data_IF_510202680974
#
_entry.id   IF_510202680974
#
_cell.length_a   1.000
_cell.length_b   1.000
_cell.length_c   1.000
_cell.angle_alpha   90.00
_cell.angle_beta   90.00
_cell.angle_gamma   90.00
#
_symmetry.space_group_name_H-M   'P 1'
#
loop_
_entity.id
_entity.type
_entity.pdbx_description
1 polymer ?
#
# COMPACT_ATOMS: atom_id res chain seq x y z
N UNK A 1 -3.25 -4.86 0.33
CA UNK A 1 -2.58 -3.68 -1.04
C UNK A 1 -1.20 -3.80 -0.90
N UNK A 2 -0.35 -3.61 -2.12
CA UNK A 2 0.81 -3.29 -2.20
C UNK A 2 1.10 -1.72 -2.18
N UNK A 3 1.87 -1.05 -1.17
CA UNK A 3 2.03 0.32 -1.62
C UNK A 3 3.59 0.64 -1.35
N UNK A 4 4.28 1.76 -2.06
CA UNK A 4 5.64 2.36 -1.70
C UNK A 4 5.09 3.15 -0.56
N UNK A 5 6.34 2.76 0.24
CA UNK A 5 6.55 4.08 0.97
C UNK A 5 7.42 5.55 0.57
N UNK A 6 6.95 6.43 1.23
CA UNK A 6 7.60 6.99 0.69
C UNK A 6 8.26 8.70 1.37
N UNK A 7 9.54 9.00 1.20
CA UNK A 7 10.28 9.86 1.83
C UNK A 7 9.32 11.54 1.74
N UNK A 8 9.68 12.84 1.93
CA UNK A 8 9.32 13.82 2.02
C UNK A 8 9.38 14.56 0.87
N UNK A 9 10.40 13.91 -0.12
CA UNK A 9 11.18 14.57 -1.01
C UNK A 9 10.45 12.92 -2.41
N UNK A 10 9.23 12.74 -2.33
CA UNK A 10 8.60 11.71 -2.78
C UNK A 10 9.68 10.38 -3.19
N UNK A 11 10.99 10.34 -2.99
CA UNK A 11 11.47 9.40 -3.17
C UNK A 11 11.18 7.65 -2.68
N UNK A 12 10.85 6.72 -3.21
CA UNK A 12 10.58 5.39 -2.60
C UNK A 12 11.52 4.96 -1.47
N UNK A 13 11.33 4.45 -0.22
CA UNK A 13 11.79 4.09 0.77
C UNK A 13 11.72 2.60 0.62
N UNK A 14 10.92 2.52 0.30
CA UNK A 14 10.63 0.58 0.27
C UNK A 14 9.28 0.01 -0.07
N UNK A 15 8.46 -1.22 0.49
CA UNK A 15 7.23 -1.18 0.16
C UNK A 15 6.69 -1.74 1.42
N UNK A 16 5.24 -1.19 1.65
CA UNK A 16 4.61 -1.74 2.44
C UNK A 16 2.96 -2.45 2.31
N UNK A 17 2.56 -2.91 2.92
CA UNK A 17 1.27 -3.73 2.94
C UNK A 17 0.34 -2.71 3.05
N UNK A 18 -1.26 -2.06 2.93
CA UNK A 18 -1.65 -1.39 3.37
C UNK A 18 -3.19 -2.38 3.38
N UNK A 19 -3.79 -2.67 5.08
CA UNK A 19 -4.63 -3.59 5.22
C UNK A 19 -5.99 -2.64 5.84
N UNK A 20 -7.37 -2.91 5.50
CA UNK A 20 -8.36 -2.34 6.16
C UNK A 20 -8.74 -2.91 7.82
N UNK A 21 -8.75 -1.79 8.86
CA UNK A 21 -8.66 -2.31 9.78
C UNK A 21 -10.34 -2.41 10.36
N UNK A 22 -10.43 -3.21 11.20
CA UNK A 22 -12.07 -3.39 11.74
C UNK A 22 -12.84 -1.79 12.52
N UNK A 23 -12.35 -0.61 12.41
CA UNK A 23 -12.18 0.22 13.32
C UNK A 23 -12.53 1.01 11.70
N UNK A 24 -12.77 1.02 10.71
CA UNK A 24 -12.67 1.87 9.27
C UNK A 24 -11.21 2.87 9.05
N UNK A 25 -10.33 2.13 10.00
CA UNK A 25 -8.99 2.82 9.63
C UNK A 25 -8.41 2.16 9.17
N UNK A 26 -7.04 2.56 8.30
CA UNK A 26 -5.92 1.83 7.12
C UNK A 26 -4.99 1.97 7.99
N UNK A 27 -4.37 0.44 8.27
CA UNK A 27 -3.04 0.07 8.84
C UNK A 27 -1.77 -0.43 7.89
N UNK A 28 -0.74 0.36 7.38
CA UNK A 28 0.24 0.32 6.84
C UNK A 28 1.26 -0.89 7.85
N UNK A 29 1.62 -2.00 6.83
CA UNK A 29 2.96 -3.02 7.54
C UNK A 29 3.73 -2.51 6.93
N UNK A 30 5.08 -2.33 7.35
CA UNK A 30 6.42 -1.59 6.64
C UNK A 30 7.65 -1.81 7.74
N UNK A 31 8.65 -2.01 7.18
CA UNK A 31 9.83 -2.38 7.55
C UNK A 31 10.81 -0.85 7.71
N UNK A 32 10.00 0.06 7.26
CA UNK A 32 10.18 1.70 7.22
C UNK A 32 9.80 2.19 8.08
N UNK A 33 10.62 2.34 9.39
CA UNK A 33 10.43 3.12 10.94
C UNK A 33 10.25 4.78 10.42
N UNK A 34 11.05 5.47 10.30
CA UNK A 34 11.19 6.92 10.30
C UNK A 34 10.71 7.43 8.68
N UNK A 35 10.47 9.03 8.79
CA UNK A 35 10.28 9.87 7.14
C UNK A 35 9.43 9.62 6.70
N UNK A 36 8.42 8.21 6.92
CA UNK A 36 7.62 8.00 5.90
C UNK A 36 6.43 9.24 5.70
N UNK A 37 6.13 10.09 4.84
CA UNK A 37 5.51 11.08 4.68
C UNK A 37 4.21 10.71 3.64
N UNK A 38 3.84 9.49 2.86
CA UNK A 38 3.60 9.69 1.81
C UNK A 38 3.34 7.88 1.47
N UNK A 39 2.30 7.27 0.97
CA UNK A 39 2.30 6.24 0.29
C UNK A 39 1.48 6.51 -1.57
N UNK A 40 2.42 5.36 -1.80
CA UNK A 40 2.02 5.29 -3.73
C UNK A 40 1.14 4.06 -3.50
N UNK A 41 0.20 4.14 -3.75
CA UNK A 41 -0.65 2.91 -4.45
C UNK A 41 -0.35 2.17 -5.70
N UNK A 42 -0.09 0.88 -5.26
CA UNK A 42 0.68 0.24 -6.17
C UNK A 42 -0.70 -0.35 -7.02
N UNK A 43 -0.79 -1.17 -8.75
CA UNK A 43 -1.21 -1.72 -8.96
C UNK A 43 -1.30 -3.36 -8.90
N UNK A 44 -0.94 -3.18 -7.42
CA UNK A 44 -0.92 -4.95 -6.99
C UNK A 44 -1.45 -4.74 -5.33
N UNK A 45 -2.27 -5.88 -5.50
CA UNK A 45 -3.11 -6.72 -4.29
C UNK A 45 -1.94 -7.64 -3.54
N UNK A 46 -1.38 -7.84 -2.30
CA UNK A 46 -0.96 -9.35 -2.03
C UNK A 46 -1.85 -10.01 -0.74
N UNK A 47 -2.37 -11.68 -1.02
CA UNK A 47 -2.76 -11.76 0.39
C UNK A 47 -0.94 -11.98 1.58
N UNK A 48 -1.23 -11.87 2.84
CA UNK A 48 -0.03 -11.78 3.67
C UNK A 48 -0.04 -13.35 4.15
N UNK A 49 -1.06 -13.73 3.83
CA UNK A 49 -1.14 -15.32 4.53
C UNK A 49 -0.34 -16.45 3.67
N UNK A 50 -0.67 -16.13 2.21
CA UNK A 50 -0.07 -17.22 0.98
C UNK A 50 0.94 -16.12 0.28
N UNK A 51 1.03 -15.19 0.81
CA UNK A 51 2.01 -13.93 -0.36
C UNK A 51 1.22 -14.00 -1.92
N UNK A 52 0.40 -14.68 -2.24
CA UNK A 52 -0.16 -14.34 -3.43
C UNK A 52 -0.57 -13.25 -3.86
N UNK A 53 0.01 -12.79 -4.99
CA UNK A 53 -0.11 -11.51 -5.83
C UNK A 53 -1.19 -11.58 -6.69
N UNK A 54 -2.28 -10.45 -6.86
CA UNK A 54 -2.75 -9.91 -7.62
C UNK A 54 -2.95 -8.93 -8.65
N UNK A 55 -3.38 -8.15 -9.64
CA UNK A 55 -3.35 -7.17 -10.27
C UNK A 55 -4.82 -6.67 -9.85
N UNK A 56 -4.79 -5.19 -9.63
CA UNK A 56 -6.10 -4.47 -9.28
C UNK A 56 -5.53 -3.15 -10.52
N UNK A 57 -6.84 -3.27 -11.01
CA UNK A 57 -7.05 -2.06 -12.00
C UNK A 57 -7.15 -0.39 -11.31
N UNK A 58 -6.31 0.06 -10.97
CA UNK A 58 -6.50 1.21 -9.99
C UNK A 58 -7.87 2.37 -10.36
N UNK A 59 -7.63 2.42 -11.51
CA UNK A 59 -8.77 3.00 -11.90
C UNK A 59 -10.58 2.62 -11.47
N UNK A 60 -10.77 1.29 -11.59
CA UNK A 60 -11.79 0.88 -11.10
C UNK A 60 -11.91 0.86 -9.62
N UNK A 61 -10.54 0.87 -8.83
CA UNK A 61 -10.59 1.15 -7.34
C UNK A 61 -10.79 2.57 -7.30
N UNK A 62 -10.10 3.18 -7.64
CA UNK A 62 -10.49 5.00 -7.22
C UNK A 62 -11.41 5.50 -7.32
N UNK A 63 -12.19 4.88 -9.20
CA UNK A 63 -13.59 5.71 -9.74
C UNK A 63 -14.18 5.04 -10.34
N UNK A 64 -14.25 3.72 -9.96
CA UNK A 64 -15.60 2.88 -9.93
C UNK A 64 -15.17 2.31 -11.71
N UNK A 65 -14.58 2.83 -12.48
CA UNK A 65 -14.78 2.86 -13.50
C UNK A 65 -13.83 1.86 -14.76
#
# INVERSE_FOLDING_TARGET
MLVGVQDPNARCLGLGALDASEDDSLRVVTSVGEEMRGLRLGSMRIDLETFKTSRVRLRQLMFGV
#
